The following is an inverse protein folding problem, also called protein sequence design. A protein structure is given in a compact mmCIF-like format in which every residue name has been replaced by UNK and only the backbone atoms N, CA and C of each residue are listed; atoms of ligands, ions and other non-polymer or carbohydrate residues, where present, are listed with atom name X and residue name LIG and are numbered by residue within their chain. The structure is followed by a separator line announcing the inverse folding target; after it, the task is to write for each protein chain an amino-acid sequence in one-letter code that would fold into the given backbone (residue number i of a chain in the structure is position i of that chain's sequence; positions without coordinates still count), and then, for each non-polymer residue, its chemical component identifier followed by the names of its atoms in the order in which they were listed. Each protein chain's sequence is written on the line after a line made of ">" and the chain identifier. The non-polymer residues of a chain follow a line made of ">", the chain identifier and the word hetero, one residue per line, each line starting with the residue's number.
data_IF_369195706000
#
_entry.id   IF_369195706000
#
_cell.length_a   1.000
_cell.length_b   1.000
_cell.length_c   1.000
_cell.angle_alpha   90.00
_cell.angle_beta   90.00
_cell.angle_gamma   90.00
#
_symmetry.space_group_name_H-M   'P 1'
#
loop_
_entity.id
_entity.type
_entity.pdbx_description
1 polymer ?
#
# COMPACT_ATOMS: atom_id res chain seq x y z
N UNK A 1 -27.60 20.18 65.24
CA UNK A 1 -27.43 19.02 64.94
C UNK A 1 -27.00 18.87 63.40
N UNK A 2 -25.58 18.64 62.89
CA UNK A 2 -25.19 18.56 61.75
C UNK A 2 -25.81 17.37 61.50
N UNK A 3 -26.30 17.18 60.08
CA UNK A 3 -26.59 15.94 58.71
C UNK A 3 -26.07 16.21 57.74
N UNK A 4 -24.64 15.19 58.04
CA UNK A 4 -24.15 14.96 56.58
C UNK A 4 -24.83 14.83 55.52
N UNK A 5 -24.82 14.83 54.61
CA UNK A 5 -25.46 14.37 53.15
C UNK A 5 -24.97 13.53 52.98
N UNK A 6 -24.42 11.93 51.94
CA UNK A 6 -24.03 11.28 51.32
C UNK A 6 -24.11 11.60 50.27
N UNK A 7 -23.10 12.21 49.37
CA UNK A 7 -22.84 12.09 47.76
C UNK A 7 -22.52 10.61 47.39
N UNK A 8 -23.52 9.97 46.61
CA UNK A 8 -23.31 8.82 46.20
C UNK A 8 -22.81 9.15 44.71
N UNK A 9 -21.55 8.98 44.26
CA UNK A 9 -20.87 8.85 43.45
C UNK A 9 -21.67 8.00 42.55
N UNK A 10 -22.74 8.32 41.52
CA UNK A 10 -22.85 7.31 40.39
C UNK A 10 -21.80 7.31 39.62
N UNK A 11 -20.93 6.54 39.13
CA UNK A 11 -19.35 5.92 38.16
C UNK A 11 -20.88 5.67 36.97
N UNK A 12 -21.11 6.44 36.19
CA UNK A 12 -21.42 6.18 34.83
C UNK A 12 -20.21 5.69 33.71
N UNK A 13 -20.10 5.00 34.02
CA UNK A 13 -19.27 3.89 32.50
C UNK A 13 -19.62 4.83 31.34
N UNK A 14 -19.14 6.20 30.70
CA UNK A 14 -18.93 6.28 29.50
C UNK A 14 -18.05 5.50 28.88
N UNK A 15 -18.60 4.49 28.05
CA UNK A 15 -17.59 3.90 26.73
C UNK A 15 -17.21 4.91 26.10
N UNK A 16 -16.22 5.90 25.72
CA UNK A 16 -16.22 6.07 24.06
C UNK A 16 -16.64 5.19 23.50
N UNK A 17 -18.05 5.67 22.65
CA UNK A 17 -18.69 5.40 21.24
C UNK A 17 -17.47 5.87 20.77
N UNK A 18 -16.83 4.90 19.67
CA UNK A 18 -15.97 5.49 18.56
C UNK A 18 -17.10 5.90 17.32
N UNK A 19 -17.38 7.25 17.12
CA UNK A 19 -18.59 7.68 16.45
C UNK A 19 -17.02 8.36 15.69
N UNK A 20 -17.35 7.97 14.05
CA UNK A 20 -16.92 8.49 12.75
C UNK A 20 -15.16 8.62 12.29
N UNK A 21 -15.12 7.56 11.79
CA UNK A 21 -13.21 7.90 11.91
C UNK A 21 -13.17 8.64 10.16
N UNK A 22 -13.25 9.99 10.80
CA UNK A 22 -12.58 11.94 10.22
C UNK A 22 -11.08 11.42 9.72
N UNK A 23 -11.43 11.22 8.72
CA UNK A 23 -10.01 11.01 7.19
C UNK A 23 -9.99 11.82 6.35
N UNK A 24 -9.03 12.28 6.09
CA UNK A 24 -8.54 12.77 4.80
C UNK A 24 -7.69 12.27 3.68
N UNK A 25 -8.00 11.47 2.73
CA UNK A 25 -7.31 10.63 1.60
C UNK A 25 -6.57 12.11 0.54
N UNK A 26 -5.23 12.06 0.71
CA UNK A 26 -4.58 12.70 -0.27
C UNK A 26 -3.94 12.11 -1.90
N UNK A 27 -4.29 13.12 -2.88
CA UNK A 27 -3.74 12.63 -3.74
C UNK A 27 -2.55 11.53 -4.13
N UNK A 28 -1.30 11.78 -3.09
CA UNK A 28 -0.28 10.69 -3.18
C UNK A 28 -0.79 9.78 -2.46
N UNK A 29 -1.83 9.20 -2.08
CA UNK A 29 -2.03 8.19 -1.71
C UNK A 29 -2.64 7.42 -0.47
N UNK A 30 -2.10 8.68 0.44
CA UNK A 30 -1.96 8.59 2.06
C UNK A 30 -3.52 8.67 2.44
N UNK A 31 -4.07 8.21 3.88
CA UNK A 31 -4.81 8.35 4.61
C UNK A 31 -4.44 9.37 5.85
N UNK A 32 -4.94 10.27 6.14
CA UNK A 32 -4.38 10.81 6.96
C UNK A 32 -6.02 10.82 8.18
N UNK A 33 -5.58 10.16 8.88
CA UNK A 33 -6.72 9.71 10.30
C UNK A 33 -6.68 10.56 11.05
N UNK A 34 -7.37 10.77 11.93
CA UNK A 34 -8.01 11.91 12.62
C UNK A 34 -8.32 13.18 11.95
N UNK A 35 -8.72 13.43 10.87
CA UNK A 35 -8.18 14.84 10.02
C UNK A 35 -9.64 15.11 9.54
N UNK A 36 -9.78 16.34 9.78
CA UNK A 36 -10.91 17.33 9.58
C UNK A 36 -11.06 18.35 8.39
N UNK A 37 -11.87 18.54 7.66
CA UNK A 37 -11.68 20.43 6.45
C UNK A 37 -12.13 20.76 8.07
N UNK A 38 -11.89 22.56 7.94
CA UNK A 38 -12.42 23.64 8.51
C UNK A 38 -12.90 24.63 7.75
N UNK A 39 -11.85 24.56 6.25
CA UNK A 39 -12.00 26.42 5.86
C UNK A 39 -11.46 25.68 4.23
N UNK A 40 -11.88 26.65 3.27
CA UNK A 40 -11.34 26.79 1.79
C UNK A 40 -11.60 27.80 1.48
N UNK A 41 -10.14 27.85 0.54
CA UNK A 41 -10.46 29.68 0.28
C UNK A 41 -9.41 29.81 -1.22
N UNK A 42 -9.69 29.89 -2.13
CA UNK A 42 -9.15 30.14 -3.70
C UNK A 42 -8.51 28.57 -3.79
N UNK A 43 -7.32 28.56 -4.31
CA UNK A 43 -6.52 26.89 -4.78
C UNK A 43 -6.09 26.19 -3.57
N UNK A 44 -6.71 26.65 -2.08
CA UNK A 44 -6.70 25.93 -1.04
C UNK A 44 -7.71 25.13 -0.01
N UNK A 45 -7.33 24.46 0.62
CA UNK A 45 -8.20 23.53 1.92
C UNK A 45 -7.27 23.72 3.11
N UNK A 46 -7.92 23.75 4.01
CA UNK A 46 -7.32 23.70 5.16
C UNK A 46 -8.02 22.77 6.03
N UNK A 47 -7.64 21.93 6.99
CA UNK A 47 -8.30 20.98 8.02
C UNK A 47 -7.10 21.05 9.10
N UNK A 48 -7.37 20.28 10.13
CA UNK A 48 -7.02 19.73 11.21
C UNK A 48 -6.72 18.63 11.33
N UNK A 49 -5.46 17.70 12.13
CA UNK A 49 -5.69 16.17 12.39
C UNK A 49 -5.17 16.31 13.85
N UNK A 50 -5.79 15.65 14.14
CA UNK A 50 -5.65 14.96 15.64
C UNK A 50 -4.58 14.18 16.18
N UNK A 51 -3.79 14.64 16.49
CA UNK A 51 -2.27 13.12 17.04
C UNK A 51 -2.42 13.30 18.74
N UNK A 52 -2.80 12.39 19.04
CA UNK A 52 -3.10 12.33 20.25
C UNK A 52 -3.65 13.36 21.05
N UNK A 53 -2.91 14.22 22.48
CA UNK A 53 -3.77 15.43 23.21
C UNK A 53 -3.54 16.89 22.14
N UNK A 54 -2.90 16.68 20.64
CA UNK A 54 -2.44 17.72 20.42
C UNK A 54 -3.25 18.05 18.87
N UNK A 55 -3.78 18.68 18.77
CA UNK A 55 -4.49 19.17 17.58
C UNK A 55 -3.41 20.56 16.80
N UNK A 56 -3.46 20.02 15.35
CA UNK A 56 -2.67 20.97 14.39
C UNK A 56 -3.59 21.14 13.75
N UNK A 57 -3.12 22.01 12.41
CA UNK A 57 -3.92 23.14 11.72
C UNK A 57 -2.69 22.84 10.56
N UNK A 58 -3.30 22.40 9.34
CA UNK A 58 -2.56 22.58 7.99
C UNK A 58 -3.79 23.03 6.72
N UNK A 59 -3.15 23.30 5.78
CA UNK A 59 -3.52 23.58 4.58
C UNK A 59 -2.58 23.31 3.10
N UNK A 60 -3.47 22.45 2.45
CA UNK A 60 -2.58 22.34 1.04
C UNK A 60 -2.99 22.98 -0.20
N UNK A 61 -2.71 22.62 -1.03
CA UNK A 61 -3.77 22.88 -2.35
C UNK A 61 -4.80 22.02 -2.65
N UNK A 62 -6.18 22.30 -3.44
CA UNK A 62 -7.41 21.79 -3.45
C UNK A 62 -6.96 20.26 -3.74
N UNK A 63 -5.96 20.23 -5.29
CA UNK A 63 -5.84 19.29 -6.24
C UNK A 63 -4.88 17.73 -5.13
N UNK A 64 -4.47 18.52 -4.00
CA UNK A 64 -3.53 17.51 -3.01
C UNK A 64 -4.80 16.18 -2.56
N UNK A 65 -5.72 16.71 -2.45
CA UNK A 65 -6.86 16.43 -1.15
C UNK A 65 -7.74 15.70 -2.53
N UNK A 66 -7.78 14.32 -2.07
CA UNK A 66 -8.71 13.70 -3.31
C UNK A 66 -10.23 13.62 -2.60
N UNK A 67 -10.31 13.18 -1.62
CA UNK A 67 -11.51 13.17 -0.75
C UNK A 67 -11.24 13.44 0.88
N UNK A 68 -12.28 13.67 1.49
CA UNK A 68 -12.41 13.96 3.13
C UNK A 68 -13.74 12.83 3.13
N UNK A 69 -13.84 12.36 4.48
CA UNK A 69 -14.63 11.56 5.30
C UNK A 69 -14.76 12.13 6.76
N UNK A 70 -16.04 12.34 7.02
CA UNK A 70 -16.04 13.05 8.20
C UNK A 70 -17.78 12.31 8.82
N UNK A 71 -18.19 11.70 9.75
CA UNK A 71 -19.23 11.38 10.64
C UNK A 71 -20.00 10.50 9.18
N UNK A 72 -19.82 9.82 8.41
CA UNK A 72 -20.15 8.80 7.54
C UNK A 72 -20.60 9.15 6.52
N UNK A 73 -20.19 10.77 6.27
CA UNK A 73 -20.48 12.02 4.51
C UNK A 73 -18.96 11.48 4.16
N UNK A 74 -19.18 12.00 2.56
CA UNK A 74 -17.78 12.15 2.28
C UNK A 74 -17.73 13.51 1.36
N UNK A 75 -16.87 13.72 0.90
CA UNK A 75 -16.38 14.77 -0.10
C UNK A 75 -15.40 15.28 -0.96
N UNK A 76 -15.88 14.95 -2.17
CA UNK A 76 -14.99 14.88 -3.14
C UNK A 76 -14.26 16.29 -3.73
N UNK A 77 -12.98 16.82 -3.37
CA UNK A 77 -12.41 18.22 -3.38
C UNK A 77 -12.47 18.56 -4.67
N UNK A 78 -12.00 17.52 -5.87
CA UNK A 78 -12.14 17.68 -7.25
C UNK A 78 -13.57 18.10 -7.69
N UNK A 79 -14.82 17.94 -6.91
CA UNK A 79 -16.18 18.03 -7.69
C UNK A 79 -16.48 19.48 -6.90
N UNK A 80 -15.70 20.23 -5.83
CA UNK A 80 -16.28 21.49 -5.30
C UNK A 80 -15.51 22.93 -6.26
N UNK A 81 -16.86 23.78 -6.51
CA UNK A 81 -17.20 24.91 -7.00
C UNK A 81 -15.98 25.32 -6.93
N UNK A 82 -15.34 25.77 -8.53
CA UNK A 82 -14.05 26.79 -8.19
C UNK A 82 -14.46 28.18 -7.68
N UNK A 83 -16.16 28.74 -7.73
CA UNK A 83 -16.15 29.36 -6.96
C UNK A 83 -16.22 29.78 -5.41
N UNK A 84 -15.14 30.38 -5.33
CA UNK A 84 -14.85 31.02 -3.61
C UNK A 84 -15.71 30.50 -2.45
N UNK A 85 -17.62 31.02 -2.84
CA UNK A 85 -18.41 31.55 -2.00
C UNK A 85 -19.49 30.60 -1.84
N UNK A 86 -19.29 29.81 -3.32
CA UNK A 86 -20.50 27.96 -3.33
C UNK A 86 -19.12 27.10 -2.73
N UNK A 87 -17.56 27.39 -3.30
CA UNK A 87 -17.18 26.15 -2.73
C UNK A 87 -17.37 26.09 -0.80
N UNK A 88 -17.00 27.72 -0.24
CA UNK A 88 -17.39 27.31 1.09
C UNK A 88 -18.91 27.02 1.35
N UNK A 89 -19.93 27.09 0.53
CA UNK A 89 -21.46 26.83 0.72
C UNK A 89 -21.30 24.84 0.92
N UNK A 90 -20.65 24.65 0.19
CA UNK A 90 -20.48 23.30 -0.23
C UNK A 90 -19.62 22.72 0.95
N UNK A 91 -18.53 23.49 1.50
CA UNK A 91 -18.39 22.26 2.52
C UNK A 91 -18.74 22.96 3.81
N UNK A 92 -19.53 23.81 4.13
CA UNK A 92 -20.79 24.11 5.49
C UNK A 92 -21.91 23.15 5.28
N UNK A 93 -21.61 22.56 3.82
CA UNK A 93 -23.10 21.54 3.96
C UNK A 93 -22.35 20.34 4.28
N UNK A 94 -21.10 19.96 3.60
CA UNK A 94 -20.62 18.66 4.54
C UNK A 94 -20.62 18.58 5.48
N UNK A 95 -19.98 19.81 6.00
CA UNK A 95 -19.58 19.80 7.64
C UNK A 95 -20.55 20.26 8.76
N UNK A 96 -22.23 20.10 7.76
CA UNK A 96 -23.18 20.10 9.23
C UNK A 96 -23.81 19.02 8.93
N UNK A 97 -24.02 18.05 7.76
CA UNK A 97 -24.32 17.06 7.33
C UNK A 97 -24.04 15.67 8.20
N UNK A 98 -24.89 15.06 8.32
CA UNK A 98 -24.46 13.66 9.35
C UNK A 98 -25.06 12.35 8.31
N UNK A 99 -24.19 11.38 9.00
CA UNK A 99 -24.57 10.13 7.78
C UNK A 99 -25.96 9.72 7.37
N UNK A 100 -25.78 8.79 6.45
CA UNK A 100 -27.07 8.30 6.44
C UNK A 100 -27.22 7.22 7.14
N UNK A 101 -28.44 7.46 8.12
CA UNK A 101 -28.42 6.53 8.86
C UNK A 101 -29.04 5.10 8.67
N UNK A 102 -29.09 3.98 9.68
CA UNK A 102 -29.76 2.89 9.27
C UNK A 102 -29.35 2.02 7.74
N UNK A 103 -28.04 2.45 7.32
CA UNK A 103 -27.80 1.30 5.85
C UNK A 103 -26.32 1.67 5.83
N UNK A 104 -25.83 0.78 5.75
CA UNK A 104 -24.59 0.53 4.94
C UNK A 104 -24.67 0.72 3.26
N UNK A 105 -23.59 0.81 2.79
CA UNK A 105 -23.53 0.68 1.18
C UNK A 105 -22.09 0.07 0.71
N UNK A 106 -22.14 -0.89 0.22
CA UNK A 106 -20.96 -1.49 -0.84
C UNK A 106 -20.65 -1.02 -2.35
N UNK A 107 -19.96 -0.46 -2.26
CA UNK A 107 -19.44 0.08 -4.03
C UNK A 107 -18.81 -1.22 -4.58
N UNK A 108 -19.67 -1.50 -5.81
CA UNK A 108 -18.47 -1.86 -6.61
C UNK A 108 -18.60 -1.49 -8.22
N UNK A 109 -17.07 -1.83 -8.48
CA UNK A 109 -16.80 -1.12 -9.56
C UNK A 109 -17.38 -1.59 -11.07
N UNK A 110 -17.68 -2.66 -11.06
CA UNK A 110 -18.15 -3.47 -12.74
C UNK A 110 -18.97 -4.46 -12.56
N UNK A 111 -20.12 -3.97 -12.60
CA UNK A 111 -20.33 -2.88 -13.11
C UNK A 111 -20.33 -1.91 -11.83
N UNK A 112 -20.56 -0.37 -12.19
CA UNK A 112 -20.63 0.06 -11.36
C UNK A 112 -22.28 -0.20 -10.17
N UNK A 113 -22.25 -0.05 -9.10
CA UNK A 113 -23.11 -0.51 -8.41
C UNK A 113 -22.82 -0.14 -7.06
N UNK A 114 -23.71 0.58 -6.17
CA UNK A 114 -24.27 0.93 -4.75
C UNK A 114 -24.99 0.49 -4.59
N UNK A 115 -24.71 -0.59 -3.77
CA UNK A 115 -25.87 -1.44 -3.04
C UNK A 115 -26.16 -1.27 -1.22
N UNK A 116 -27.86 -0.77 -1.29
CA UNK A 116 -27.84 -0.41 0.09
C UNK A 116 -28.08 -1.87 0.86
N UNK A 117 -27.10 -1.84 2.05
CA UNK A 117 -27.09 -2.76 2.49
C UNK A 117 -27.14 -2.74 4.00
N UNK A 118 -27.20 -4.31 4.78
CA UNK A 118 -27.08 -4.01 6.18
C UNK A 118 -25.93 -5.01 6.51
N UNK A 119 -24.83 -4.68 6.83
CA UNK A 119 -23.69 -5.79 6.84
C UNK A 119 -24.00 -6.69 8.23
N UNK A 120 -24.04 -7.65 8.13
CA UNK A 120 -24.01 -8.80 9.29
C UNK A 120 -22.82 -9.67 9.69
N UNK A 121 -21.89 -9.72 8.97
CA UNK A 121 -20.42 -9.80 8.98
C UNK A 121 -19.72 -9.89 8.42
N UNK A 122 -18.07 -9.43 7.90
CA UNK A 122 -17.39 -8.61 7.20
C UNK A 122 -15.99 -9.68 8.01
N UNK A 123 -14.98 -9.69 6.74
CA UNK A 123 -13.48 -10.25 7.42
C UNK A 123 -13.32 -9.75 5.94
N UNK A 124 -11.33 -10.66 5.76
CA UNK A 124 -10.70 -9.82 4.73
C UNK A 124 -11.17 -10.52 3.20
N UNK A 125 -11.60 -11.53 3.59
CA UNK A 125 -11.92 -11.95 1.40
C UNK A 125 -13.64 -11.73 1.32
N UNK A 126 -14.59 -11.68 2.33
CA UNK A 126 -16.44 -11.43 1.83
C UNK A 126 -16.77 -10.18 3.12
N UNK A 127 -17.90 -9.80 2.68
CA UNK A 127 -18.69 -9.05 3.03
C UNK A 127 -20.27 -9.97 3.12
N UNK A 128 -20.72 -10.60 4.17
CA UNK A 128 -22.42 -10.60 4.39
C UNK A 128 -23.06 -9.88 5.13
N UNK A 129 -24.35 -9.57 3.75
CA UNK A 129 -24.78 -8.76 3.88
C UNK A 129 -26.82 -8.85 4.09
N UNK A 130 -27.32 -8.57 4.90
CA UNK A 130 -28.60 -7.98 4.27
C UNK A 130 -29.55 -7.31 3.02
N UNK A 131 -29.99 -7.44 2.03
CA UNK A 131 -30.31 -6.53 1.09
C UNK A 131 -31.51 -5.83 1.79
N UNK A 132 -31.72 -4.94 0.82
CA UNK A 132 -32.72 -3.81 1.52
C UNK A 132 -34.20 -4.39 1.38
N UNK A 133 -34.70 -5.49 0.47
CA UNK A 133 -35.72 -6.52 1.02
C UNK A 133 -35.69 -7.48 2.04
N UNK A 134 -34.27 -7.17 2.73
CA UNK A 134 -34.20 -8.33 3.70
C UNK A 134 -33.52 -9.60 3.68
N UNK A 135 -32.90 -10.27 1.84
CA UNK A 135 -32.02 -11.27 1.63
C UNK A 135 -31.28 -11.41 1.76
N UNK A 136 -30.50 -12.45 2.56
CA UNK A 136 -28.97 -13.02 2.72
C UNK A 136 -27.93 -12.85 1.42
N UNK A 137 -27.19 -12.03 1.30
CA UNK A 137 -26.32 -11.72 0.17
C UNK A 137 -24.95 -12.08 0.69
N UNK A 138 -23.91 -12.25 0.03
CA UNK A 138 -22.56 -12.19 0.15
C UNK A 138 -21.79 -11.68 -0.88
N UNK A 139 -20.79 -11.16 -0.75
CA UNK A 139 -20.05 -10.21 -2.02
C UNK A 139 -18.45 -10.33 -1.64
N UNK A 140 -17.26 -10.54 -3.04
CA UNK A 140 -15.93 -10.59 -1.96
C UNK A 140 -15.38 -9.10 -2.05
N UNK A 141 -14.67 -9.25 -1.30
CA UNK A 141 -14.12 -7.65 -1.17
C UNK A 141 -13.13 -7.56 -2.73
N UNK A 142 -12.67 -7.94 -3.46
CA UNK A 142 -11.99 -7.95 -4.62
C UNK A 142 -13.02 -7.40 -5.51
N UNK A 143 -14.41 -7.20 -5.56
CA UNK A 143 -15.09 -6.62 -6.33
C UNK A 143 -15.52 -5.30 -6.25
N UNK A 144 -15.44 -5.61 -4.98
CA UNK A 144 -15.59 -3.61 -3.63
C UNK A 144 -14.69 -3.01 -4.00
N UNK A 145 -14.68 -1.36 -4.08
CA UNK A 145 -13.75 -0.24 -4.07
C UNK A 145 -13.95 0.58 -2.78
N UNK A 146 -15.32 0.67 -1.96
CA UNK A 146 -15.60 0.70 -0.67
C UNK A 146 -16.80 0.17 -0.10
N UNK A 147 -16.69 0.21 1.42
CA UNK A 147 -17.54 0.06 2.61
C UNK A 147 -17.90 1.34 3.21
N UNK A 148 -18.90 1.62 2.91
CA UNK A 148 -19.22 2.61 3.82
C UNK A 148 -20.35 2.70 4.61
N UNK A 149 -19.86 2.56 6.21
CA UNK A 149 -20.96 1.93 7.40
C UNK A 149 -22.31 2.99 7.98
N UNK A 150 -22.79 2.55 8.19
CA UNK A 150 -24.10 2.96 9.08
C UNK A 150 -23.70 3.80 10.32
N UNK A 151 -22.32 3.24 10.56
CA UNK A 151 -21.62 3.85 12.46
C UNK A 151 -20.75 4.89 11.58
N UNK A 152 -20.43 5.31 10.15
CA UNK A 152 -19.81 6.15 9.68
C UNK A 152 -18.55 5.79 9.77
N UNK A 153 -18.00 4.98 10.11
CA UNK A 153 -16.61 3.76 9.78
C UNK A 153 -16.71 3.78 7.72
N UNK A 154 -15.21 3.84 7.14
CA UNK A 154 -15.32 3.10 5.78
C UNK A 154 -14.06 2.90 5.52
N UNK A 155 -13.98 1.67 4.65
CA UNK A 155 -12.93 0.95 4.21
C UNK A 155 -12.73 1.08 3.06
N UNK A 156 -11.40 1.41 2.54
CA UNK A 156 -11.23 1.29 0.78
C UNK A 156 -10.72 -0.04 0.74
N UNK A 157 -10.59 -0.46 -0.13
CA UNK A 157 -10.09 -2.02 -0.89
C UNK A 157 -8.78 -1.84 -0.99
N UNK A 158 -7.92 -2.95 -0.37
CA UNK A 158 -6.78 -2.58 -0.35
C UNK A 158 -5.77 -2.92 -1.66
N UNK A 159 -6.29 -3.17 -2.99
CA UNK A 159 -6.09 -3.74 -4.18
C UNK A 159 -6.45 -1.64 -4.58
N UNK A 160 -6.90 -0.90 -4.15
CA UNK A 160 -7.08 0.16 -4.62
C UNK A 160 -6.77 1.76 -4.45
N UNK A 161 -6.24 2.02 -5.39
CA UNK A 161 -5.86 3.50 -4.90
C UNK A 161 -6.93 4.73 -4.41
N UNK A 162 -6.62 5.41 -4.12
CA UNK A 162 -7.66 6.88 -3.37
C UNK A 162 -8.35 7.44 -4.32
N UNK A 163 -7.28 7.65 -5.70
CA UNK A 163 -7.39 8.43 -7.23
C UNK A 163 -8.49 7.13 -7.61
N UNK A 164 -8.65 5.97 -7.80
CA UNK A 164 -9.90 5.24 -8.55
C UNK A 164 -11.19 5.56 -7.42
N UNK A 165 -11.00 5.23 -6.32
CA UNK A 165 -12.12 5.47 -5.50
C UNK A 165 -12.60 6.82 -5.60
N UNK A 166 -11.99 7.81 -5.13
CA UNK A 166 -12.37 9.02 -5.24
C UNK A 166 -13.05 9.36 -7.11
N UNK A 167 -12.77 8.89 -8.35
CA UNK A 167 -13.47 8.88 -9.05
C UNK A 167 -14.60 8.27 -9.35
N UNK A 168 -14.84 6.72 -8.83
CA UNK A 168 -15.81 6.37 -8.26
C UNK A 168 -17.14 7.29 -7.76
N UNK A 169 -16.35 7.33 -6.29
CA UNK A 169 -17.39 8.88 -5.39
C UNK A 169 -17.55 10.05 -6.26
N UNK A 170 -17.05 10.07 -7.02
CA UNK A 170 -17.62 11.62 -8.00
C UNK A 170 -18.82 11.26 -9.03
N UNK A 171 -19.11 9.79 -9.53
CA UNK A 171 -20.05 9.56 -10.17
C UNK A 171 -21.54 9.59 -9.28
N UNK A 172 -21.22 9.76 -7.91
CA UNK A 172 -22.00 9.11 -6.77
C UNK A 172 -23.10 10.69 -7.00
N UNK A 173 -23.75 11.55 -7.75
CA UNK A 173 -24.15 12.99 -7.77
C UNK A 173 -25.15 13.13 -6.48
N UNK A 174 -25.05 12.59 -5.84
CA UNK A 174 -26.33 13.23 -4.96
C UNK A 174 -26.07 11.92 -3.77
N UNK A 175 -26.45 13.00 -2.38
CA UNK A 175 -25.77 12.23 -1.22
C UNK A 175 -26.47 10.86 -1.22
N UNK A 176 -26.51 9.63 -0.63
CA UNK A 176 -26.35 8.33 -0.23
C UNK A 176 -27.66 8.13 0.73
N UNK A 177 -28.80 8.81 -0.11
CA UNK A 177 -29.87 8.76 1.07
C UNK A 177 -30.91 9.14 0.02
N UNK A 178 -30.70 10.10 -0.92
CA UNK A 178 -31.93 10.30 -1.74
C UNK A 178 -32.01 9.48 -2.77
N UNK A 179 -32.94 8.41 -3.15
CA UNK A 179 -33.44 7.78 -4.26
C UNK A 179 -32.57 7.59 -5.35
N UNK A 180 -31.52 6.18 -5.29
CA UNK A 180 -30.44 6.43 -6.23
C UNK A 180 -30.78 5.61 -7.47
N UNK A 181 -31.09 6.18 -8.63
CA UNK A 181 -31.97 5.18 -9.81
C UNK A 181 -30.73 4.34 -10.10
N UNK A 182 -30.92 3.34 -9.93
CA UNK A 182 -30.21 2.04 -10.94
C UNK A 182 -30.28 2.16 -12.61
N UNK A 183 -28.88 2.29 -12.91
CA UNK A 183 -28.74 2.60 -14.35
C UNK A 183 -28.48 0.88 -14.82
N UNK A 184 -29.53 -0.10 -15.03
CA UNK A 184 -29.52 -1.17 -15.96
C UNK A 184 -28.55 -0.65 -17.46
N UNK A 185 -27.80 -1.63 -18.36
CA UNK A 185 -28.46 -3.00 -18.52
C UNK A 185 -27.47 -4.26 -17.93
N UNK A 186 -27.48 -5.51 -17.58
CA UNK A 186 -28.76 -6.35 -18.24
C UNK A 186 -28.36 -7.79 -17.80
N UNK A 187 -29.51 -8.71 -17.48
CA UNK A 187 -29.04 -10.34 -17.53
C UNK A 187 -28.62 -11.27 -18.29
N UNK A 188 -28.82 -12.31 -18.13
CA UNK A 188 -28.28 -13.17 -17.24
C UNK A 188 -26.95 -13.87 -17.37
N UNK A 189 -26.32 -14.88 -16.26
CA UNK A 189 -26.38 -16.14 -16.38
C UNK A 189 -26.20 -16.83 -14.79
N UNK A 190 -26.93 -17.78 -14.65
CA UNK A 190 -26.66 -18.53 -13.08
C UNK A 190 -26.12 -19.59 -13.14
N UNK A 191 -25.34 -19.59 -12.05
CA UNK A 191 -24.80 -20.96 -11.95
C UNK A 191 -25.17 -21.90 -11.45
N UNK A 192 -25.02 -22.88 -12.43
CA UNK A 192 -26.32 -24.46 -11.55
C UNK A 192 -25.46 -25.11 -11.02
N UNK A 193 -25.36 -25.64 -10.04
CA UNK A 193 -25.10 -26.65 -9.01
C UNK A 193 -25.16 -27.95 -9.68
N UNK A 194 -24.60 -28.79 -9.98
CA UNK A 194 -24.23 -30.39 -10.38
C UNK A 194 -23.32 -31.07 -9.37
N UNK A 195 -24.53 -31.97 -8.26
CA UNK A 195 -23.64 -32.76 -7.72
C UNK A 195 -23.37 -34.00 -8.35
N UNK A 196 -22.34 -34.76 -8.53
CA UNK A 196 -22.97 -36.15 -7.91
C UNK A 196 -21.57 -37.16 -7.80
N UNK A 197 -21.51 -38.43 -6.83
CA UNK A 197 -20.57 -38.66 -6.09
C UNK A 197 -20.05 -40.00 -6.92
N UNK A 198 -18.76 -40.86 -6.62
CA UNK A 198 -18.03 -41.77 -6.76
C UNK A 198 -18.28 -43.19 -6.87
N UNK A 199 -17.50 -44.18 -7.25
CA UNK A 199 -17.48 -45.12 -7.45
C UNK A 199 -18.27 -46.71 -7.34
N UNK A 200 -17.77 -47.78 -7.60
CA UNK A 200 -16.96 -48.64 -8.00
C UNK A 200 -16.83 -49.57 -9.20
N UNK A 201 -15.76 -50.17 -8.99
CA UNK A 201 -15.42 -51.74 -9.29
C UNK A 201 -15.10 -52.57 -10.56
N UNK A 202 -13.84 -52.81 -11.35
CA UNK A 202 -13.38 -54.00 -11.04
C UNK A 202 -13.71 -54.76 -12.49
N UNK A 203 -13.34 -55.95 -12.66
CA UNK A 203 -11.99 -56.58 -14.25
C UNK A 203 -12.63 -57.97 -14.88
N UNK A 204 -11.64 -58.68 -15.32
CA UNK A 204 -10.20 -58.59 -15.84
C UNK A 204 -10.18 -59.78 -17.00
N UNK A 205 -9.17 -59.30 -18.10
CA UNK A 205 -8.06 -59.65 -19.08
C UNK A 205 -8.39 -60.54 -20.56
N UNK A 206 -7.48 -61.12 -20.66
CA UNK A 206 -6.46 -61.01 -21.25
C UNK A 206 -5.57 -60.68 -22.54
N UNK A 207 -4.26 -61.06 -22.64
CA UNK A 207 -3.22 -60.65 -23.96
C UNK A 207 -3.18 -61.12 -25.07
N UNK A 208 -2.76 -60.88 -26.04
CA UNK A 208 -1.08 -61.53 -25.89
C UNK A 208 0.22 -60.46 -26.48
N UNK A 209 1.31 -60.95 -26.28
CA UNK A 209 2.78 -60.39 -26.90
C UNK A 209 3.28 -62.17 -27.35
N UNK A 210 4.28 -61.55 -28.95
CA UNK A 210 5.50 -60.55 -28.47
C UNK A 210 6.38 -59.60 -29.96
N UNK A 211 7.37 -59.56 -30.47
CA UNK A 211 8.58 -60.16 -30.25
C UNK A 211 9.94 -59.17 -29.84
N UNK A 212 11.40 -59.79 -30.34
CA UNK A 212 12.51 -58.95 -29.00
C UNK A 212 13.19 -59.10 -30.25
N UNK A 213 14.19 -57.97 -29.80
CA UNK A 213 15.33 -57.87 -30.09
C UNK A 213 16.68 -57.28 -31.27
N UNK A 214 17.77 -57.14 -31.36
CA UNK A 214 18.74 -56.34 -30.56
C UNK A 214 19.82 -55.28 -30.91
N UNK A 215 20.28 -54.78 -29.83
CA UNK A 215 21.89 -54.49 -30.16
C UNK A 215 22.35 -52.60 -30.67
N UNK A 216 23.09 -52.26 -29.64
CA UNK A 216 24.36 -51.17 -29.69
C UNK A 216 24.61 -50.43 -30.93
N UNK A 217 25.34 -49.26 -30.27
CA UNK A 217 26.70 -48.94 -29.47
C UNK A 217 26.87 -48.00 -28.46
N UNK A 218 27.91 -48.34 -28.03
CA UNK A 218 28.47 -47.13 -26.70
C UNK A 218 29.32 -45.91 -27.29
N UNK A 219 29.26 -44.67 -27.68
CA UNK A 219 30.69 -43.85 -27.36
C UNK A 219 30.39 -43.05 -26.63
N UNK A 220 32.05 -43.33 -26.15
CA UNK A 220 33.16 -42.40 -25.19
C UNK A 220 32.54 -41.10 -24.48
N UNK A 221 33.09 -40.95 -23.75
CA UNK A 221 33.11 -39.97 -22.78
C UNK A 221 33.81 -38.05 -23.44
N UNK A 222 32.70 -37.27 -23.29
CA UNK A 222 33.04 -36.04 -23.73
C UNK A 222 33.41 -34.96 -22.74
N UNK A 223 33.98 -34.89 -22.67
CA UNK A 223 34.87 -34.13 -20.92
C UNK A 223 35.20 -33.05 -21.81
N UNK A 224 34.17 -31.90 -22.08
CA UNK A 224 33.95 -30.35 -22.57
C UNK A 224 32.43 -29.47 -22.40
N UNK A 225 31.76 -29.76 -21.49
CA UNK A 225 31.30 -28.29 -21.81
C UNK A 225 32.07 -27.22 -20.21
N UNK A 226 32.06 -26.35 -20.93
CA UNK A 226 32.04 -25.20 -19.63
C UNK A 226 30.97 -24.78 -18.85
N UNK A 227 30.40 -25.45 -18.16
CA UNK A 227 29.64 -24.82 -17.22
C UNK A 227 28.99 -23.78 -17.04
N UNK A 228 28.12 -23.15 -18.26
CA UNK A 228 27.76 -21.87 -17.88
C UNK A 228 26.96 -21.51 -15.87
N UNK A 229 27.54 -21.43 -15.14
CA UNK A 229 27.13 -21.06 -14.13
C UNK A 229 25.82 -20.09 -13.77
N UNK A 230 24.96 -20.83 -14.45
CA UNK A 230 23.21 -19.75 -14.13
C UNK A 230 22.96 -20.32 -13.04
N UNK A 231 22.51 -19.10 -12.54
CA UNK A 231 21.28 -20.28 -10.90
C UNK A 231 20.44 -20.96 -11.62
N UNK A 232 20.41 -21.77 -11.13
CA UNK A 232 18.73 -22.47 -10.52
C UNK A 232 17.63 -21.78 -10.73
N UNK A 233 16.61 -22.50 -10.97
CA UNK A 233 15.08 -21.54 -11.07
C UNK A 233 14.56 -21.48 -9.84
N UNK A 234 15.15 -22.21 -8.61
CA UNK A 234 14.97 -22.31 -6.88
C UNK A 234 15.69 -20.97 -6.71
N UNK A 235 16.69 -21.24 -6.58
CA UNK A 235 18.07 -20.03 -6.79
C UNK A 235 17.69 -18.47 -7.00
N UNK A 236 17.09 -18.71 -8.20
CA UNK A 236 16.36 -17.60 -9.14
C UNK A 236 15.58 -16.99 -8.18
N UNK A 237 14.76 -17.42 -8.13
CA UNK A 237 13.22 -17.70 -7.08
C UNK A 237 13.95 -16.79 -5.59
N UNK A 238 14.51 -17.70 -4.86
CA UNK A 238 14.79 -17.45 -3.98
C UNK A 238 15.88 -16.14 -3.55
N UNK A 239 16.93 -15.51 -4.90
CA UNK A 239 17.47 -13.86 -4.80
C UNK A 239 16.54 -12.95 -5.24
N UNK A 240 15.69 -13.46 -6.08
CA UNK A 240 14.71 -12.46 -6.48
C UNK A 240 13.69 -11.83 -5.50
N UNK A 241 12.88 -12.79 -4.58
CA UNK A 241 12.63 -12.54 -3.15
C UNK A 241 13.68 -11.52 -2.40
N UNK A 242 14.62 -12.21 -2.16
CA UNK A 242 15.79 -11.40 -0.82
C UNK A 242 16.34 -9.93 -1.60
N UNK A 243 16.02 -10.00 -3.06
CA UNK A 243 15.83 -8.57 -3.23
C UNK A 243 15.22 -7.55 -2.85
N UNK A 244 13.91 -7.96 -3.01
CA UNK A 244 12.92 -7.23 -2.55
C UNK A 244 12.88 -6.50 -1.19
N UNK A 245 13.23 -7.68 -0.12
CA UNK A 245 13.50 -7.63 1.09
C UNK A 245 14.78 -6.72 1.50
N UNK A 246 15.48 -6.72 0.80
CA UNK A 246 16.67 -6.26 0.91
C UNK A 246 16.50 -4.57 0.47
N UNK A 247 15.66 -3.99 -0.45
CA UNK A 247 14.83 -2.81 -0.15
C UNK A 247 14.18 -2.45 0.62
N UNK A 248 13.25 -2.98 1.56
CA UNK A 248 12.24 -2.97 2.47
C UNK A 248 13.76 -3.08 3.52
N UNK A 249 14.38 -3.99 3.66
CA UNK A 249 15.47 -3.29 4.87
C UNK A 249 15.97 -2.19 4.90
N UNK A 250 16.51 -1.52 3.41
CA UNK A 250 17.34 -0.59 3.53
C UNK A 250 16.10 1.20 3.92
N UNK A 251 14.74 0.67 3.46
CA UNK A 251 13.95 1.29 4.14
C UNK A 251 12.87 1.60 5.48
N UNK A 252 13.70 0.36 5.89
CA UNK A 252 13.60 0.29 7.22
C UNK A 252 14.61 0.97 8.17
N UNK A 253 16.01 1.00 7.75
CA UNK A 253 17.04 1.98 8.10
C UNK A 253 16.83 3.28 8.13
N UNK A 254 15.94 3.76 6.74
CA UNK A 254 15.65 5.40 6.58
C UNK A 254 14.53 5.74 7.69
N UNK A 255 13.67 5.08 8.21
CA UNK A 255 12.78 5.11 9.15
C UNK A 255 13.79 5.54 10.75
N UNK A 256 14.39 4.25 10.76
CA UNK A 256 15.62 4.65 12.37
C UNK A 256 16.02 5.90 12.35
N UNK A 257 16.69 6.16 10.85
CA UNK A 257 17.53 7.34 10.98
C UNK A 257 16.99 8.34 11.19
N UNK A 258 15.53 8.47 10.36
CA UNK A 258 14.97 9.79 10.50
C UNK A 258 14.25 10.23 11.58
N UNK A 259 14.04 8.92 12.40
CA UNK A 259 13.24 8.92 13.71
C UNK A 259 13.78 9.94 14.44
N UNK A 260 13.03 10.93 15.17
CA UNK A 260 13.96 12.19 16.20
C UNK A 260 13.99 11.53 17.51
N UNK A 261 13.29 10.73 18.06
CA UNK A 261 12.72 10.08 19.62
C UNK A 261 14.42 9.23 19.66
N UNK A 262 14.64 8.74 18.49
CA UNK A 262 16.26 7.66 18.76
C UNK A 262 17.25 8.28 18.93
N UNK A 263 18.11 7.62 19.69
CA UNK A 263 19.30 8.00 20.23
C UNK A 263 20.47 8.08 18.98
N UNK A 264 21.51 8.95 18.83
CA UNK A 264 22.59 9.14 18.39
C UNK A 264 23.19 7.67 17.57
N UNK A 265 23.51 6.73 19.07
CA UNK A 265 24.43 6.24 19.07
C UNK A 265 23.09 4.86 17.69
N UNK A 266 22.42 4.46 18.03
CA UNK A 266 21.18 3.95 17.12
C UNK A 266 21.27 4.19 15.51
N UNK A 267 21.02 5.43 15.77
CA UNK A 267 21.38 5.88 14.17
C UNK A 267 22.76 6.02 13.44
N UNK A 268 23.68 6.11 14.02
CA UNK A 268 24.63 5.25 13.78
C UNK A 268 24.86 4.27 13.21
N UNK A 269 24.62 3.12 14.33
CA UNK A 269 24.47 1.87 13.65
C UNK A 269 23.96 1.47 12.23
N UNK A 270 22.76 2.59 12.62
CA UNK A 270 21.81 2.34 11.50
C UNK A 270 22.21 2.82 9.77
N UNK A 271 23.17 3.83 10.29
CA UNK A 271 23.69 4.12 9.08
C UNK A 271 25.04 3.16 8.58
N UNK A 272 25.77 2.42 9.70
CA UNK A 272 26.59 1.96 9.10
C UNK A 272 25.84 0.02 8.90
N UNK A 273 25.37 -0.12 9.06
CA UNK A 273 24.41 -1.53 8.62
C UNK A 273 23.68 -0.90 7.11
N UNK A 274 22.85 -0.07 6.92
CA UNK A 274 22.37 0.47 5.37
C UNK A 274 23.25 0.51 4.57
N UNK A 275 24.51 1.02 5.22
CA UNK A 275 25.96 1.25 3.87
C UNK A 275 26.58 -0.12 3.49
N UNK A 276 26.04 -1.12 4.28
CA UNK A 276 26.57 -2.60 4.14
C UNK A 276 25.51 -3.54 2.77
N UNK A 277 24.56 -2.76 2.78
CA UNK A 277 23.57 -3.55 2.08
C UNK A 277 24.36 -2.89 0.63
N UNK A 278 24.98 -2.08 0.68
CA UNK A 278 25.07 -1.32 -1.12
C UNK A 278 26.81 -2.40 -1.65
N UNK A 279 26.81 -1.77 -2.92
CA UNK A 279 28.31 -2.01 -3.39
C UNK A 279 28.87 -0.59 -3.89
N UNK A 280 30.17 -0.66 -3.06
CA UNK A 280 31.40 0.37 -2.90
C UNK A 280 31.10 1.55 -4.23
N UNK A 281 31.08 2.77 -3.73
CA UNK A 281 30.29 4.08 -4.71
C UNK A 281 28.83 4.31 -4.86
N UNK A 282 28.38 3.66 -4.00
CA UNK A 282 26.86 3.60 -4.75
C UNK A 282 26.44 5.26 -3.97
N UNK A 283 25.65 5.28 -5.03
CA UNK A 283 24.80 6.58 -4.43
C UNK A 283 23.06 6.96 -4.51
N UNK A 284 22.76 7.51 -3.88
CA UNK A 284 21.32 8.08 -3.73
C UNK A 284 21.42 9.28 -4.18
N UNK A 285 19.95 9.34 -5.31
CA UNK A 285 19.42 10.50 -5.58
C UNK A 285 18.26 11.13 -5.41
N UNK A 286 18.28 12.12 -4.93
CA UNK A 286 17.33 13.36 -4.44
C UNK A 286 16.96 14.70 -5.41
N UNK A 287 15.75 14.77 -5.18
CA UNK A 287 15.29 16.01 -5.97
C UNK A 287 14.72 16.89 -4.37
N UNK A 288 13.78 17.98 -5.06
CA UNK A 288 13.78 19.08 -3.85
C UNK A 288 12.82 20.08 -4.89
N UNK A 289 11.50 20.37 -4.22
CA UNK A 289 10.54 21.35 -4.79
C UNK A 289 11.05 22.78 -4.57
N UNK A 290 12.19 23.22 -3.73
CA UNK A 290 12.98 24.61 -3.45
C UNK A 290 14.18 24.74 -4.26
N UNK A 291 15.03 23.79 -4.67
CA UNK A 291 15.84 23.42 -5.85
C UNK A 291 15.41 22.63 -6.86
N UNK A 292 15.42 22.70 -8.22
CA UNK A 292 15.26 22.37 -9.28
C UNK A 292 16.80 21.18 -10.04
N UNK A 293 16.20 20.30 -10.40
CA UNK A 293 17.29 19.69 -10.58
C UNK A 293 17.54 18.20 -9.63
N UNK A 294 18.19 17.38 -9.80
CA UNK A 294 18.60 16.25 -8.95
C UNK A 294 19.89 16.33 -8.59
N UNK A 295 20.13 15.23 -7.55
CA UNK A 295 21.10 15.24 -6.86
C UNK A 295 21.98 14.11 -6.54
N UNK A 296 22.95 13.91 -6.59
CA UNK A 296 23.93 12.42 -6.06
C UNK A 296 24.78 12.54 -5.08
N UNK A 297 24.25 12.03 -3.75
CA UNK A 297 24.81 11.95 -2.55
C UNK A 297 25.72 10.15 -2.57
N UNK A 298 26.62 10.40 -2.37
CA UNK A 298 27.20 8.81 -1.52
C UNK A 298 26.31 8.25 -0.38
N UNK A 299 26.25 6.88 -0.92
CA UNK A 299 25.06 6.57 0.60
C UNK A 299 25.38 6.99 1.96
N UNK A 300 25.96 6.82 2.22
CA UNK A 300 27.16 7.19 3.75
C UNK A 300 26.56 8.90 3.97
N UNK A 301 27.07 9.63 3.18
CA UNK A 301 26.92 11.14 3.12
C UNK A 301 25.00 11.18 3.02
N UNK A 302 24.50 10.55 2.28
CA UNK A 302 22.80 11.33 1.84
C UNK A 302 22.28 10.84 3.70
N UNK A 303 22.52 9.58 3.97
CA UNK A 303 22.01 8.84 5.15
C UNK A 303 22.43 9.84 6.69
N UNK A 304 23.59 10.53 6.36
CA UNK A 304 24.18 11.57 7.13
C UNK A 304 23.50 12.51 7.09
N UNK A 305 23.03 12.98 6.27
CA UNK A 305 22.58 14.16 5.89
C UNK A 305 20.75 14.16 6.28
N UNK A 306 20.20 13.14 6.28
CA UNK A 306 18.84 12.54 6.40
C UNK A 306 18.85 12.56 8.00
N UNK A 307 20.01 11.80 8.60
CA UNK A 307 19.98 12.32 10.23
C UNK A 307 19.58 13.44 10.85
N UNK A 308 20.52 14.63 10.03
CA UNK A 308 20.76 16.05 10.20
C UNK A 308 19.39 16.78 9.96
N UNK A 309 18.52 16.40 9.19
CA UNK A 309 17.53 17.04 8.55
C UNK A 309 16.77 18.39 9.58
N UNK A 310 16.79 19.59 9.22
CA UNK A 310 15.71 20.53 10.79
C UNK A 310 14.31 20.12 10.77
N UNK A 311 13.85 18.80 10.72
CA UNK A 311 12.94 18.47 10.83
C UNK A 311 12.32 18.47 12.61
N UNK A 312 11.19 18.53 13.35
CA UNK A 312 10.77 17.73 14.19
C UNK A 312 10.32 16.35 14.19
N UNK A 313 9.48 16.02 13.96
CA UNK A 313 9.49 14.23 12.78
C UNK A 313 9.91 14.59 11.42
N UNK A 314 10.34 12.68 10.99
CA UNK A 314 10.47 12.92 9.85
C UNK A 314 9.92 11.28 9.21
N UNK A 315 8.97 11.54 8.56
CA UNK A 315 8.13 10.18 8.16
C UNK A 315 8.71 9.54 6.82
N UNK A 316 9.66 8.49 6.53
CA UNK A 316 9.58 7.89 5.24
C UNK A 316 8.77 6.30 4.47
N UNK A 317 8.77 6.57 3.81
CA UNK A 317 7.46 4.89 3.56
C UNK A 317 8.14 4.90 2.32
N UNK A 318 8.10 3.40 1.66
CA UNK A 318 8.28 2.74 0.48
C UNK A 318 6.75 1.71 0.06
N UNK A 319 6.44 2.06 -0.86
CA UNK A 319 5.31 1.58 -1.32
C UNK A 319 5.62 0.73 -2.62
N UNK A 320 5.17 -0.13 -3.41
CA UNK A 320 5.05 -0.51 -4.85
C UNK A 320 6.53 -1.01 -5.20
N UNK A 321 7.02 -1.51 -4.42
CA UNK A 321 8.39 -2.51 -4.78
C UNK A 321 8.56 -3.47 -5.09
N UNK A 322 8.89 -3.42 -7.06
CA UNK A 322 8.63 -4.79 -7.68
C UNK A 322 10.08 -4.43 -8.62
N UNK A 323 9.82 -5.71 -9.20
CA UNK A 323 11.09 -5.60 -10.23
C UNK A 323 10.50 -5.00 -11.80
N UNK A 324 11.51 -3.87 -11.81
CA UNK A 324 10.95 -3.00 -13.48
C UNK A 324 11.74 -3.87 -14.32
N UNK A 325 13.43 -4.06 -13.87
CA UNK A 325 14.20 -5.27 -14.71
C UNK A 325 14.54 -6.40 -14.36
N UNK A 326 13.94 -7.61 -14.44
CA UNK A 326 14.46 -9.03 -13.54
C UNK A 326 15.87 -9.13 -13.51
N UNK A 327 16.66 -10.46 -12.58
CA UNK A 327 17.85 -10.26 -12.89
C UNK A 327 18.33 -11.15 -14.01
N UNK A 328 19.50 -10.81 -14.40
CA UNK A 328 20.00 -10.73 -15.86
C UNK A 328 21.12 -11.09 -15.88
N UNK A 329 21.97 -12.52 -16.50
CA UNK A 329 23.10 -12.99 -16.14
C UNK A 329 24.11 -11.67 -16.90
N UNK A 330 24.94 -11.08 -16.77
CA UNK A 330 25.63 -10.71 -17.75
C UNK A 330 27.20 -10.87 -17.85
N UNK A 331 28.19 -10.18 -19.03
CA UNK A 331 29.10 -11.14 -19.56
C UNK A 331 30.51 -11.50 -18.32
N UNK A 332 29.75 -11.02 -17.30
CA UNK A 332 30.60 -11.17 -16.12
C UNK A 332 30.94 -12.20 -14.99
N UNK A 333 29.18 -13.26 -15.51
CA UNK A 333 29.04 -14.15 -15.00
C UNK A 333 28.15 -13.67 -13.64
N UNK A 334 28.20 -12.18 -13.30
CA UNK A 334 27.52 -11.83 -12.41
C UNK A 334 25.84 -11.56 -12.78
N UNK A 335 24.62 -11.50 -12.08
CA UNK A 335 23.21 -11.17 -12.76
C UNK A 335 22.76 -9.70 -11.78
N UNK A 336 22.25 -8.99 -12.83
CA UNK A 336 22.04 -7.62 -12.81
C UNK A 336 20.38 -7.42 -12.92
N UNK A 337 20.04 -6.83 -12.00
CA UNK A 337 18.52 -6.08 -11.95
C UNK A 337 18.03 -4.79 -11.55
N UNK A 338 17.00 -3.89 -11.41
CA UNK A 338 16.22 -2.78 -11.23
C UNK A 338 15.32 -3.18 -10.52
N UNK A 339 15.09 -3.25 -9.61
CA UNK A 339 13.72 -2.83 -8.73
C UNK A 339 13.29 -0.76 -8.69
N UNK A 340 11.80 -0.92 -8.96
CA UNK A 340 11.07 0.19 -8.59
C UNK A 340 10.25 0.30 -7.64
N UNK A 341 10.31 1.34 -6.68
CA UNK A 341 9.60 1.31 -5.78
C UNK A 341 9.62 3.00 -5.15
N UNK A 342 8.32 3.35 -5.09
CA UNK A 342 7.21 4.80 -4.61
C UNK A 342 8.26 4.70 -3.16
N UNK A 343 8.91 6.07 -2.89
CA UNK A 343 9.46 7.21 -2.02
C UNK A 343 8.52 8.07 -1.46
N UNK A 344 7.78 8.08 -0.12
CA UNK A 344 7.16 9.00 0.42
C UNK A 344 7.78 9.16 1.52
N UNK A 345 8.22 11.01 1.22
CA UNK A 345 8.52 11.81 2.44
C UNK A 345 8.22 12.74 2.94
N UNK A 346 7.66 12.46 4.36
CA UNK A 346 7.11 13.64 4.75
C UNK A 346 8.09 14.44 6.52
N UNK A 347 8.03 15.75 6.04
CA UNK A 347 9.02 16.15 7.00
C UNK A 347 8.02 17.11 7.94
N UNK A 348 7.77 17.15 9.25
CA UNK A 348 7.05 18.08 9.92
C UNK A 348 7.83 19.06 10.54
N UNK A 349 8.00 20.44 9.93
CA UNK A 349 8.50 21.07 10.59
C UNK A 349 7.92 21.94 12.19
N UNK A 350 8.28 22.92 12.20
CA UNK A 350 7.40 23.96 13.26
C UNK A 350 5.98 24.58 12.71
N UNK A 351 5.81 24.69 11.91
CA UNK A 351 4.27 25.28 11.25
C UNK A 351 4.46 24.29 10.10
N UNK A 352 4.98 24.05 9.55
CA UNK A 352 5.14 23.69 8.06
C UNK A 352 5.24 21.96 7.93
N UNK A 353 4.68 21.15 6.64
CA UNK A 353 4.65 20.06 6.43
C UNK A 353 5.20 20.20 5.17
N UNK A 354 6.69 19.66 4.91
CA UNK A 354 7.41 19.10 3.22
C UNK A 354 6.47 17.81 3.05
N UNK A 355 6.07 18.24 1.80
CA UNK A 355 5.96 16.41 1.28
C UNK A 355 6.13 16.19 -0.09
N UNK A 356 6.98 15.17 0.15
CA UNK A 356 7.72 14.65 -1.33
C UNK A 356 7.59 13.10 -1.94
N UNK A 357 6.86 13.03 -2.98
CA UNK A 357 7.13 11.69 -3.54
C UNK A 357 7.99 11.70 -4.74
N UNK A 358 8.63 10.47 -4.57
CA UNK A 358 9.30 10.23 -5.98
C UNK A 358 9.63 8.72 -6.25
N UNK A 359 9.50 8.34 -7.45
CA UNK A 359 9.52 7.08 -7.90
C UNK A 359 11.39 6.56 -7.75
N UNK A 360 11.65 6.18 -7.33
CA UNK A 360 12.81 5.09 -7.21
C UNK A 360 13.12 4.17 -8.00
N UNK A 361 14.47 3.88 -8.53
CA UNK A 361 14.71 2.62 -9.27
C UNK A 361 16.54 2.64 -8.78
N UNK A 362 16.14 1.27 -8.07
CA UNK A 362 17.11 1.00 -7.19
C UNK A 362 17.53 -0.08 -7.94
N UNK A 363 19.15 -0.24 -8.37
CA UNK A 363 19.90 -1.26 -9.26
C UNK A 363 20.48 -2.52 -8.19
N UNK A 364 20.19 -3.76 -8.59
CA UNK A 364 20.42 -4.58 -7.95
C UNK A 364 21.46 -5.73 -8.32
N UNK A 365 22.66 -6.32 -7.64
CA UNK A 365 23.56 -6.95 -7.91
C UNK A 365 23.88 -7.99 -7.48
N UNK A 366 24.07 -8.88 -8.10
CA UNK A 366 24.03 -10.90 -7.44
C UNK A 366 25.22 -10.98 -8.25
N UNK A 367 26.50 -10.72 -7.07
CA UNK A 367 28.12 -11.10 -7.01
C UNK A 367 28.14 -12.70 -6.75
N UNK A 368 28.86 -13.16 -7.96
CA UNK A 368 29.83 -14.24 -7.24
C UNK A 368 30.62 -14.47 -6.74
N UNK A 369 30.51 -15.28 -5.59
CA UNK A 369 32.28 -15.69 -5.14
C UNK A 369 32.59 -16.86 -4.80
N UNK A 370 33.81 -17.40 -4.53
CA UNK A 370 34.02 -18.83 -4.39
C UNK A 370 34.91 -18.71 -2.89
N UNK A 371 34.02 -20.03 -2.04
CA UNK A 371 34.51 -20.30 -0.79
C UNK A 371 34.81 -21.34 -0.97
N UNK A 372 36.36 -22.19 -0.43
CA UNK A 372 36.95 -23.34 -0.63
C UNK A 372 36.49 -23.46 1.43
N UNK A 373 35.74 -24.50 1.48
CA UNK A 373 35.20 -24.97 2.66
C UNK A 373 35.88 -26.29 2.95
N UNK A 374 36.29 -27.37 3.47
CA UNK A 374 37.47 -28.56 3.76
C UNK A 374 37.98 -29.05 2.46
N UNK A 375 38.46 -28.26 1.48
CA UNK A 375 38.98 -28.21 0.34
C UNK A 375 38.29 -28.67 -0.72
N UNK A 376 36.75 -28.43 -0.56
CA UNK A 376 35.77 -28.43 -1.40
C UNK A 376 35.40 -26.83 -1.98
N UNK A 377 35.57 -26.73 -3.60
CA UNK A 377 35.58 -25.33 -3.81
C UNK A 377 33.68 -24.88 -4.06
N UNK A 378 32.77 -24.21 -3.67
CA UNK A 378 31.52 -23.87 -3.39
C UNK A 378 31.49 -22.38 -3.66
N UNK A 379 30.41 -22.40 -4.65
CA UNK A 379 30.11 -20.95 -5.46
C UNK A 379 29.05 -20.29 -4.39
N UNK A 380 29.32 -18.73 -4.24
CA UNK A 380 27.96 -18.53 -3.58
C UNK A 380 27.29 -17.42 -3.85
N UNK A 381 26.35 -16.44 -3.45
CA UNK A 381 26.32 -15.32 -4.40
C UNK A 381 26.17 -14.27 -3.27
N UNK A 382 26.84 -13.30 -3.01
CA UNK A 382 26.35 -12.13 -2.33
C UNK A 382 25.54 -11.02 -2.73
N UNK A 383 24.24 -10.47 -2.36
CA UNK A 383 22.98 -9.93 -2.92
C UNK A 383 23.96 -8.20 -2.46
N UNK A 384 23.28 -7.78 -3.42
CA UNK A 384 24.21 -6.11 -2.82
C UNK A 384 23.17 -5.48 -3.97
N UNK A 385 22.62 -3.97 -3.37
CA UNK A 385 22.16 -2.94 -3.72
C UNK A 385 23.22 -1.83 -4.71
N UNK A 386 22.83 -1.20 -5.83
CA UNK A 386 23.42 -0.28 -6.17
C UNK A 386 22.85 1.34 -5.88
N UNK A 387 23.47 2.10 -6.41
CA UNK A 387 22.86 3.31 -6.80
C UNK A 387 21.39 3.67 -6.82
N UNK A 388 20.77 4.22 -6.34
CA UNK A 388 19.10 4.57 -6.09
C UNK A 388 19.11 5.91 -7.61
N UNK A 389 18.00 5.69 -8.09
CA UNK A 389 18.29 7.10 -9.12
C UNK A 389 16.62 7.31 -8.94
N UNK A 390 16.31 8.59 -9.55
CA UNK A 390 14.59 9.10 -9.60
C UNK A 390 14.42 8.97 -11.33
N UNK A 391 13.39 8.42 -11.09
CA UNK A 391 12.45 7.83 -12.16
C UNK A 391 11.36 8.64 -12.85
N UNK A 392 10.84 9.56 -11.76
CA UNK A 392 9.77 10.19 -11.83
C UNK A 392 9.35 11.29 -10.40
N UNK A 393 9.10 12.15 -10.65
CA UNK A 393 8.55 13.15 -9.73
C UNK A 393 7.15 14.37 -10.43
N UNK A 394 6.47 14.28 -8.74
CA UNK A 394 5.06 14.56 -8.81
C UNK A 394 4.64 16.12 -8.53
#
# INVERSE_FOLDING_TARGET
>A
MKQQLLVLFFLIGLSPVLYGQDAIYTANGNKLENARLTDIADDRITFTVQQSDKLSTYSFQRQNILVAFRKGNFLVINNLSTDPAQAKKELETFLTTTAWQDKDFLLRAVPFEVIPAKISYENDAVVNYLTSDGKSASISKGELVAILHSDGRHSLMQDRTPAEVASVLSSIKKPLGANIISTQPSTPIQPTATTTPIAPETPPAPDPVPVLKPDAPIPAPNNSQVNKLVLSEADYRHYRKKSLEKVEEFASYLKTIADKSRSDYEKNQAIDQAVKLFMPGSTMEVTSKSQPGSRRYPIRTYLTNLKRLNYRSVDIEWSEIQFLKELSQATDGNYYGVITGQQTFIGYGANTIYTDITQKNVRVKLERYVTTVDGETNVKWALLLGSIGVSATD
#
